data_IF_492998607441
#
_entry.id   IF_492998607441
#
_cell.length_a   1.000
_cell.length_b   1.000
_cell.length_c   1.000
_cell.angle_alpha   90.00
_cell.angle_beta   90.00
_cell.angle_gamma   90.00
#
_symmetry.space_group_name_H-M   'P 1'
#
loop_
_entity.id
_entity.type
_entity.pdbx_description
1 polymer ?
#
# COMPACT_ATOMS: atom_id res chain seq x y z
N UNK A 1 -46.11 -7.57 -26.52
CA UNK A 1 -45.99 -8.78 -25.75
C UNK A 1 -44.21 -8.60 -25.99
N UNK A 2 -43.19 -8.74 -24.95
CA UNK A 2 -41.55 -9.29 -25.14
C UNK A 2 -41.84 -10.00 -23.88
N UNK A 3 -41.89 -11.41 -24.39
CA UNK A 3 -41.63 -12.60 -23.88
C UNK A 3 -40.22 -12.59 -23.71
N UNK A 4 -39.57 -13.11 -22.29
CA UNK A 4 -37.91 -12.90 -21.76
C UNK A 4 -37.04 -14.02 -22.38
N UNK A 5 -35.34 -14.17 -22.17
CA UNK A 5 -34.76 -15.30 -21.89
C UNK A 5 -33.85 -14.92 -21.13
N UNK A 6 -33.43 -15.01 -19.52
CA UNK A 6 -32.22 -15.60 -19.79
C UNK A 6 -30.83 -15.27 -19.50
N UNK A 7 -30.68 -14.95 -18.34
CA UNK A 7 -29.50 -15.01 -17.42
C UNK A 7 -28.24 -15.81 -18.19
N UNK A 8 -26.75 -15.44 -17.82
CA UNK A 8 -25.53 -15.68 -18.00
C UNK A 8 -24.85 -14.94 -18.79
N UNK A 9 -23.79 -14.95 -18.71
CA UNK A 9 -22.63 -15.60 -18.10
C UNK A 9 -21.33 -14.44 -17.93
N UNK A 10 -21.05 -14.27 -16.78
CA UNK A 10 -19.50 -13.98 -16.70
C UNK A 10 -18.50 -14.49 -17.65
N UNK A 11 -18.12 -13.80 -18.86
CA UNK A 11 -17.62 -14.11 -19.76
C UNK A 11 -16.07 -13.95 -19.00
N UNK A 12 -15.62 -14.99 -17.90
CA UNK A 12 -14.02 -14.94 -17.78
C UNK A 12 -13.61 -14.58 -19.04
N UNK A 13 -13.09 -13.37 -19.08
CA UNK A 13 -11.54 -13.41 -20.02
C UNK A 13 -10.27 -14.17 -19.82
N UNK A 14 -10.07 -14.91 -20.73
CA UNK A 14 -9.00 -15.76 -20.96
C UNK A 14 -8.09 -14.84 -21.59
N UNK A 15 -7.34 -14.01 -20.61
CA UNK A 15 -6.43 -13.53 -21.10
C UNK A 15 -4.89 -14.09 -21.45
N UNK A 16 -4.82 -14.79 -22.67
CA UNK A 16 -3.65 -15.14 -22.98
C UNK A 16 -2.80 -14.34 -22.43
N UNK A 17 -2.29 -14.75 -20.86
CA UNK A 17 -0.67 -14.30 -20.31
C UNK A 17 0.45 -14.92 -21.01
N UNK A 18 0.72 -14.22 -22.31
CA UNK A 18 2.07 -14.59 -23.00
C UNK A 18 2.62 -13.72 -22.46
N UNK A 19 3.56 -14.03 -21.56
CA UNK A 19 4.93 -13.02 -21.17
C UNK A 19 4.64 -11.15 -21.03
N UNK A 20 3.76 -11.51 -20.35
CA UNK A 20 3.48 -10.01 -19.85
C UNK A 20 4.23 -10.05 -17.92
N UNK A 21 5.17 -9.57 -18.01
CA UNK A 21 5.68 -9.83 -16.51
C UNK A 21 4.64 -9.28 -15.14
N UNK A 22 4.49 -10.37 -14.39
CA UNK A 22 3.34 -10.33 -13.56
C UNK A 22 4.00 -9.08 -12.61
N UNK A 23 2.99 -7.86 -13.43
CA UNK A 23 2.69 -6.59 -12.20
C UNK A 23 2.17 -6.98 -10.96
N UNK A 24 3.18 -7.69 -9.95
CA UNK A 24 2.31 -7.79 -8.90
C UNK A 24 0.99 -6.84 -8.32
N UNK A 25 0.42 -7.38 -8.51
CA UNK A 25 -0.95 -6.97 -8.23
C UNK A 25 -1.30 -6.22 -6.52
N UNK A 26 -0.91 -4.86 -6.91
CA UNK A 26 -1.05 -4.03 -5.25
C UNK A 26 -2.35 -4.09 -4.88
N UNK A 27 -2.46 -4.04 -3.48
CA UNK A 27 -4.53 -3.30 -3.09
C UNK A 27 -4.75 -2.27 -3.12
N UNK A 28 -5.55 -1.75 -3.36
CA UNK A 28 -6.23 -0.27 -3.22
C UNK A 28 -6.06 0.61 -1.94
N UNK A 29 -5.84 -0.13 -0.31
CA UNK A 29 -4.46 0.48 0.21
C UNK A 29 -2.99 0.84 -0.11
N UNK A 30 -2.28 -0.26 -0.64
CA UNK A 30 -1.19 -0.08 -1.16
C UNK A 30 -1.08 1.39 -1.87
N UNK A 31 -1.73 1.23 -3.13
CA UNK A 31 -1.89 2.16 -3.74
C UNK A 31 -2.09 3.52 -3.51
N UNK A 32 -2.78 3.55 -2.53
CA UNK A 32 -3.45 4.78 -2.26
C UNK A 32 -2.11 5.39 -1.02
N UNK A 33 -1.61 4.66 -0.25
CA UNK A 33 -0.64 4.71 0.68
C UNK A 33 0.94 5.05 -0.13
N UNK A 34 1.00 4.59 -1.32
CA UNK A 34 2.41 4.99 -2.34
C UNK A 34 2.15 6.25 -2.78
N UNK A 35 0.61 6.62 -2.75
CA UNK A 35 0.40 7.88 -4.19
C UNK A 35 0.34 9.39 -2.65
N UNK A 36 0.06 9.02 -1.43
CA UNK A 36 -0.10 9.73 -0.09
C UNK A 36 2.07 9.84 -0.28
N UNK A 37 2.78 8.59 -0.10
CA UNK A 37 4.19 8.83 0.01
C UNK A 37 4.41 9.88 -1.00
N UNK A 38 3.99 9.40 -2.22
CA UNK A 38 5.01 10.24 -3.24
C UNK A 38 4.36 12.13 -3.46
N UNK A 39 3.41 11.59 -2.48
CA UNK A 39 3.00 13.73 -2.44
C UNK A 39 3.42 14.25 -1.43
N UNK A 40 3.71 13.16 -0.34
CA UNK A 40 5.04 14.05 0.34
C UNK A 40 6.13 14.14 0.30
N UNK A 41 6.35 13.76 -1.18
CA UNK A 41 7.67 13.98 -1.85
C UNK A 41 8.74 12.88 -1.19
N UNK A 42 8.07 11.47 -0.93
CA UNK A 42 9.04 10.16 -0.29
C UNK A 42 8.67 9.73 -1.99
N UNK A 43 10.20 8.85 -2.11
CA UNK A 43 10.00 8.34 -3.56
C UNK A 43 11.18 7.15 -3.10
N UNK A 44 10.64 5.80 -3.54
CA UNK A 44 11.31 5.16 -3.81
C UNK A 44 11.03 3.69 -4.11
N UNK A 45 11.77 2.31 -4.16
CA UNK A 45 10.86 1.28 -4.61
C UNK A 45 9.95 0.98 -4.17
N UNK A 46 8.93 0.89 -5.19
CA UNK A 46 7.31 0.60 -4.67
C UNK A 46 6.98 -0.67 -3.70
N UNK A 47 7.66 -1.58 -4.12
CA UNK A 47 7.53 -2.88 -3.04
C UNK A 47 8.53 -2.69 -1.94
N UNK A 48 9.67 -2.33 -1.86
CA UNK A 48 9.95 -1.98 0.01
C UNK A 48 9.22 -0.86 0.07
N UNK A 49 8.48 -0.02 -0.30
CA UNK A 49 7.75 1.00 0.54
C UNK A 49 6.69 0.56 1.38
N UNK A 50 6.16 -0.13 0.40
CA UNK A 50 4.69 -1.17 0.48
C UNK A 50 5.18 -2.03 1.82
N UNK A 51 6.45 -2.63 1.76
CA UNK A 51 6.73 -3.72 2.92
C UNK A 51 7.48 -2.75 3.97
N UNK A 52 7.81 -2.08 3.81
CA UNK A 52 8.07 -1.17 5.30
C UNK A 52 6.52 -0.55 5.85
N UNK A 53 5.93 0.29 4.84
CA UNK A 53 4.07 0.29 5.54
C UNK A 53 4.00 -0.68 6.54
N UNK A 54 3.56 -1.72 5.87
CA UNK A 54 3.34 -2.98 6.43
C UNK A 54 4.32 -3.29 7.73
N UNK A 55 5.30 -3.20 7.68
CA UNK A 55 5.95 -3.82 9.04
C UNK A 55 5.51 -2.56 9.92
N UNK A 56 5.84 -1.18 9.83
CA UNK A 56 5.45 -0.18 10.56
C UNK A 56 4.05 -0.56 11.05
N UNK A 57 2.96 -0.94 10.58
CA UNK A 57 1.72 -1.42 10.40
C UNK A 57 1.62 -2.74 11.98
N UNK A 58 2.61 -3.34 11.40
CA UNK A 58 2.69 -4.76 12.41
C UNK A 58 3.23 -4.33 13.81
N UNK A 59 4.19 -3.58 13.49
CA UNK A 59 5.17 -3.13 14.76
C UNK A 59 3.65 -2.05 15.52
N UNK A 60 2.96 -1.04 15.23
CA UNK A 60 1.73 -0.14 15.45
C UNK A 60 0.71 -1.10 16.32
N UNK A 61 0.27 -2.56 15.50
CA UNK A 61 -0.70 -3.44 16.22
C UNK A 61 -0.27 -3.86 17.19
N UNK A 62 1.02 -3.48 17.60
CA UNK A 62 1.92 -4.57 18.34
C UNK A 62 2.10 -3.87 20.18
N UNK A 63 1.74 -2.42 19.90
CA UNK A 63 1.53 -1.18 20.43
C UNK A 63 3.11 -0.80 20.63
N UNK A 64 3.57 -0.77 19.44
CA UNK A 64 4.74 0.29 19.35
C UNK A 64 5.01 1.92 19.50
N UNK A 65 5.64 2.61 20.07
CA UNK A 65 5.12 3.95 20.15
C UNK A 65 5.39 4.27 18.57
N UNK A 66 4.45 5.42 17.91
CA UNK A 66 4.77 6.42 16.54
C UNK A 66 5.93 6.77 16.70
N UNK A 67 6.17 7.70 17.32
CA UNK A 67 7.48 8.15 17.47
C UNK A 67 8.92 7.73 17.43
N UNK A 68 8.70 6.65 18.10
CA UNK A 68 10.21 5.85 18.29
C UNK A 68 10.06 5.01 16.55
N UNK A 69 9.40 4.97 16.03
CA UNK A 69 9.13 4.22 14.58
C UNK A 69 9.72 5.28 13.57
N UNK A 70 9.44 6.73 13.59
CA UNK A 70 9.39 7.50 13.49
C UNK A 70 10.44 8.06 13.29
N UNK A 71 11.51 8.12 13.97
CA UNK A 71 12.85 8.29 14.79
C UNK A 71 14.07 6.91 14.04
N UNK A 72 12.95 5.80 14.13
CA UNK A 72 13.56 4.48 13.51
C UNK A 72 13.59 4.74 11.90
N UNK A 73 12.59 4.84 11.33
CA UNK A 73 12.43 5.07 10.01
C UNK A 73 12.93 6.33 9.15
N UNK A 74 13.43 7.03 9.91
CA UNK A 74 14.11 8.25 9.53
C UNK A 74 15.55 7.99 9.69
N UNK A 75 16.08 7.39 10.93
CA UNK A 75 17.41 6.80 10.82
C UNK A 75 17.74 5.60 9.83
N UNK A 76 17.03 5.13 9.42
CA UNK A 76 16.69 4.31 8.55
C UNK A 76 17.24 4.57 7.03
N UNK A 77 16.39 5.74 6.52
CA UNK A 77 16.39 6.12 5.05
C UNK A 77 17.54 6.94 5.19
N UNK A 78 17.96 7.43 6.16
CA UNK A 78 19.04 8.60 5.80
C UNK A 78 18.73 9.59 4.47
N UNK A 79 17.78 9.86 4.09
CA UNK A 79 17.70 10.29 2.78
C UNK A 79 16.09 11.25 3.09
N UNK A 80 15.20 11.46 3.50
CA UNK A 80 13.84 11.83 3.95
C UNK A 80 14.09 12.40 5.43
N UNK A 81 13.36 13.74 5.71
CA UNK A 81 13.52 14.78 6.67
C UNK A 81 12.37 13.53 8.08
N UNK A 82 12.67 14.21 9.31
CA UNK A 82 12.13 13.78 10.10
C UNK A 82 10.40 13.79 10.33
N UNK A 83 10.20 15.04 9.43
CA UNK A 83 8.01 15.21 8.97
C UNK A 83 7.93 14.10 7.65
N UNK A 84 8.96 13.92 7.19
CA UNK A 84 8.77 12.74 5.78
C UNK A 84 7.99 11.65 6.69
N UNK A 85 9.44 11.09 7.49
CA UNK A 85 8.85 9.91 8.37
C UNK A 85 8.18 10.09 9.01
N UNK A 86 7.67 10.69 9.68
CA UNK A 86 6.08 11.12 10.55
C UNK A 86 4.63 10.87 9.86
N UNK A 87 5.02 11.46 8.02
CA UNK A 87 3.80 11.14 7.29
C UNK A 87 4.18 9.52 7.14
N UNK A 88 5.23 8.92 6.74
CA UNK A 88 4.90 7.31 6.51
C UNK A 88 4.44 6.81 7.26
N UNK A 89 5.15 7.39 8.70
CA UNK A 89 4.09 6.18 9.65
C UNK A 89 2.73 6.38 9.90
N UNK A 90 2.34 7.60 9.51
CA UNK A 90 0.54 8.17 9.83
C UNK A 90 0.20 7.86 8.66
N UNK A 91 0.46 7.38 7.16
CA UNK A 91 0.09 7.04 5.92
C UNK A 91 -0.18 5.72 6.33
N UNK A 92 0.40 4.58 6.70
CA UNK A 92 0.71 3.27 7.00
C UNK A 92 -0.33 2.94 7.80
N UNK A 93 -0.35 3.63 9.23
CA UNK A 93 -1.50 3.45 10.00
C UNK A 93 -2.89 3.69 9.10
N UNK A 94 -2.84 4.63 8.34
CA UNK A 94 -4.35 4.92 7.92
C UNK A 94 -4.44 3.90 6.62
N UNK A 95 -3.71 4.01 6.01
CA UNK A 95 -4.14 3.14 4.64
C UNK A 95 -3.90 1.14 5.04
N UNK A 96 -2.72 1.23 5.43
CA UNK A 96 -2.62 -0.36 5.46
C UNK A 96 -2.96 -0.72 6.87
N UNK A 97 -3.04 -0.50 8.00
CA UNK A 97 -3.36 -0.93 9.13
C UNK A 97 -5.09 -1.32 9.25
N UNK A 98 -5.27 -2.50 9.06
CA UNK A 98 -6.67 -3.01 9.24
C UNK A 98 -7.23 -2.54 10.41
N UNK A 99 -8.34 -1.41 10.79
CA UNK A 99 -8.86 -1.14 11.78
C UNK A 99 -8.43 -1.58 13.30
N UNK A 100 -7.73 -1.53 13.83
CA UNK A 100 -7.75 -2.41 15.76
C UNK A 100 -8.84 -2.24 16.20
#
# INVERSE_FOLDING_TARGET
MIKGLLTAAAAAGAIALVGAPAAWAITNAEADYIQDLTSAGIAGDQAALIADGHTICEALAQGADPNELSQTYFNNSGSISHAQADAAINFAKTDLCPAG
#
